data_IF_979465527170
#
_entry.id   IF_979465527170
#
_cell.length_a   1.000
_cell.length_b   1.000
_cell.length_c   1.000
_cell.angle_alpha   90.00
_cell.angle_beta   90.00
_cell.angle_gamma   90.00
#
_symmetry.space_group_name_H-M   'P 1'
#
loop_
_entity.id
_entity.type
_entity.pdbx_description
1 polymer ?
#
# COMPACT_ATOMS: atom_id res chain seq x y z
N UNK A 1 2.98 17.50 13.69
CA UNK A 1 2.49 15.90 14.00
C UNK A 1 1.19 15.70 13.12
N UNK A 2 0.03 16.60 13.39
CA UNK A 2 -1.19 16.31 12.51
C UNK A 2 -1.36 16.43 11.31
N UNK A 3 -0.14 17.64 10.23
CA UNK A 3 -0.21 17.23 9.13
C UNK A 3 0.37 16.24 8.43
N UNK A 4 1.82 16.13 8.85
CA UNK A 4 2.91 15.20 8.27
C UNK A 4 2.04 13.68 8.40
N UNK A 5 1.49 13.44 9.28
CA UNK A 5 0.92 11.78 9.66
C UNK A 5 0.05 11.40 8.30
N UNK A 6 -0.92 12.65 7.88
CA UNK A 6 -1.96 13.09 6.78
C UNK A 6 -1.15 13.03 5.81
N UNK A 7 -0.33 13.23 5.27
CA UNK A 7 0.81 13.88 3.75
C UNK A 7 1.12 12.30 3.87
N UNK A 8 1.44 11.46 4.71
CA UNK A 8 1.98 9.80 4.95
C UNK A 8 0.76 8.67 4.23
N UNK A 9 0.04 9.55 4.94
CA UNK A 9 -1.50 8.71 4.26
C UNK A 9 -2.18 8.91 3.06
N UNK A 10 -2.25 10.04 2.87
CA UNK A 10 -2.13 10.17 1.42
C UNK A 10 -1.60 10.06 0.12
N UNK A 11 -0.37 10.12 0.68
CA UNK A 11 1.00 9.91 -0.38
C UNK A 11 0.84 7.98 -0.46
N UNK A 12 0.81 7.17 0.69
CA UNK A 12 0.12 5.80 0.60
C UNK A 12 -0.91 5.57 -0.31
N UNK A 13 -1.83 6.33 -0.08
CA UNK A 13 -3.11 5.90 -0.91
C UNK A 13 -3.18 6.30 -2.20
N UNK A 14 -2.77 7.42 -2.82
CA UNK A 14 -1.97 7.90 -4.52
C UNK A 14 -0.57 6.80 -4.39
N UNK A 15 0.24 6.16 -3.95
CA UNK A 15 1.15 4.78 -4.16
C UNK A 15 0.27 3.72 -4.81
N UNK A 16 -0.78 3.25 -3.60
CA UNK A 16 -1.75 2.01 -4.02
C UNK A 16 -2.13 2.47 -5.49
N UNK A 17 -3.02 3.86 -5.97
CA UNK A 17 -3.48 4.32 -6.73
C UNK A 17 -2.71 4.07 -8.06
N UNK A 18 -1.44 4.41 -7.66
CA UNK A 18 -0.28 3.86 -8.96
C UNK A 18 0.17 2.47 -9.16
N UNK A 19 0.27 1.73 -8.11
CA UNK A 19 0.83 0.83 -8.29
C UNK A 19 -0.09 -0.47 -9.06
N UNK A 20 -1.61 -0.07 -8.60
CA UNK A 20 -2.52 -0.58 -9.14
C UNK A 20 -2.43 -0.84 -10.82
N UNK A 21 -2.24 0.40 -11.18
CA UNK A 21 -1.95 1.04 -12.34
C UNK A 21 -1.01 -0.58 -13.64
N UNK A 22 0.03 -0.96 -12.70
CA UNK A 22 0.56 -2.10 -13.55
C UNK A 22 -0.29 -3.37 -14.09
N UNK A 23 -1.63 -3.32 -13.65
CA UNK A 23 -2.81 -4.38 -13.58
C UNK A 23 -3.54 -3.78 -15.00
N UNK A 24 -3.27 -2.36 -15.62
CA UNK A 24 -4.23 -1.78 -16.69
C UNK A 24 -5.23 -1.19 -15.68
N UNK A 25 -6.02 0.37 -16.10
CA UNK A 25 -7.40 0.97 -15.68
C UNK A 25 -8.15 -0.09 -15.07
N UNK A 26 -8.64 -0.98 -16.32
CA UNK A 26 -9.98 -1.94 -15.49
C UNK A 26 -9.44 -2.65 -14.50
N UNK A 27 -8.18 -3.61 -14.53
CA UNK A 27 -7.67 -4.05 -13.34
C UNK A 27 -7.92 -3.59 -12.34
N UNK A 28 -7.13 -2.00 -12.40
CA UNK A 28 -7.28 -1.32 -10.85
C UNK A 28 -8.92 -1.53 -10.39
N UNK A 29 -9.81 -1.10 -11.45
CA UNK A 29 -10.61 -1.18 -10.66
C UNK A 29 -11.50 -2.55 -10.28
N UNK A 30 -11.43 -3.13 -10.73
CA UNK A 30 -11.55 -4.60 -10.35
C UNK A 30 -11.33 -4.99 -8.97
N UNK A 31 -10.23 -4.73 -8.70
CA UNK A 31 -9.40 -4.82 -7.67
C UNK A 31 -9.99 -4.49 -6.49
N UNK A 32 -9.88 -2.78 -7.03
CA UNK A 32 -10.54 -1.55 -5.66
C UNK A 32 -12.03 -2.00 -5.65
N UNK A 33 -13.02 -2.61 -6.35
CA UNK A 33 -14.02 -3.11 -6.16
C UNK A 33 -14.21 -4.31 -5.66
N UNK A 34 -13.46 -5.27 -5.62
CA UNK A 34 -13.29 -6.35 -5.04
C UNK A 34 -13.09 -6.37 -4.03
N UNK A 35 -11.98 -5.37 -3.30
CA UNK A 35 -11.89 -4.65 -2.00
C UNK A 35 -12.83 -4.09 -0.99
N UNK A 36 -13.51 -3.14 -1.85
CA UNK A 36 -14.03 -2.43 -1.25
C UNK A 36 -15.71 -3.47 -0.69
N UNK A 37 -16.02 -4.80 -1.45
CA UNK A 37 -17.21 -5.76 -1.60
C UNK A 37 -17.11 -6.30 -0.40
N UNK A 38 -15.66 -7.45 -0.41
CA UNK A 38 -15.05 -7.81 0.20
C UNK A 38 -14.56 -8.06 1.72
N UNK A 39 -14.11 -6.89 1.34
CA UNK A 39 -13.10 -6.19 2.97
C UNK A 39 -13.48 -4.99 3.78
N UNK A 40 -14.32 -4.31 2.89
CA UNK A 40 -14.84 -2.97 3.30
C UNK A 40 -13.93 -1.84 3.46
N UNK A 41 -12.99 -2.29 2.44
CA UNK A 41 -11.80 -1.09 2.07
C UNK A 41 -11.75 -0.31 1.09
N UNK A 42 -12.10 1.15 1.34
CA UNK A 42 -12.24 1.83 -0.10
C UNK A 42 -10.43 2.02 -0.05
N UNK A 43 -10.07 2.92 -0.74
CA UNK A 43 -8.95 3.33 -1.36
C UNK A 43 -8.18 4.21 -0.21
N UNK A 44 -9.03 5.63 0.12
CA UNK A 44 -8.97 6.40 1.21
C UNK A 44 -8.58 5.24 2.95
N UNK A 45 -9.28 4.52 2.99
CA UNK A 45 -9.34 3.35 3.94
C UNK A 45 -7.75 3.16 3.96
N UNK A 46 -7.42 2.15 2.97
CA UNK A 46 -6.06 1.76 3.05
C UNK A 46 -5.05 1.95 3.97
N UNK A 47 -4.56 3.52 4.11
CA UNK A 47 -3.84 3.82 5.51
C UNK A 47 -4.68 2.94 6.85
N UNK A 48 -5.68 3.08 7.17
CA UNK A 48 -6.28 2.98 8.43
C UNK A 48 -6.09 0.83 8.73
N UNK A 49 -6.58 1.11 7.16
CA UNK A 49 -6.29 -0.50 7.26
C UNK A 49 -5.50 -1.59 6.35
N UNK A 50 -3.96 -1.15 6.31
CA UNK A 50 -3.16 -1.96 5.62
C UNK A 50 -3.12 -3.51 5.84
N UNK A 51 -3.47 -3.99 6.51
CA UNK A 51 -4.19 -5.58 6.96
C UNK A 51 -4.52 -6.18 5.84
N UNK A 52 -5.77 -5.58 6.26
CA UNK A 52 -7.22 -5.65 5.38
C UNK A 52 -6.60 -5.72 3.96
N UNK A 53 -6.08 -4.92 3.33
CA UNK A 53 -5.65 -4.55 2.32
C UNK A 53 -4.54 -5.86 1.78
N UNK A 54 -3.74 -5.71 2.20
CA UNK A 54 -2.99 -6.89 2.11
C UNK A 54 -3.24 -8.20 1.68
N UNK A 55 -4.17 -8.32 2.80
CA UNK A 55 -4.73 -9.91 3.12
C UNK A 55 -5.86 -9.87 1.47
N UNK A 56 -6.35 -8.91 0.88
CA UNK A 56 -7.24 -9.13 -0.12
C UNK A 56 -6.28 -9.18 -1.40
N UNK A 57 -5.11 -8.58 -1.43
CA UNK A 57 -4.33 -8.89 -2.40
C UNK A 57 -4.07 -10.22 -2.43
N UNK A 58 -3.63 -10.40 -1.03
CA UNK A 58 -3.11 -11.94 -0.99
C UNK A 58 -4.50 -13.04 -1.21
N UNK A 59 -5.51 -12.77 -1.10
CA UNK A 59 -6.77 -13.51 -1.22
C UNK A 59 -6.84 -13.51 -3.06
N UNK A 60 -6.57 -12.70 -3.77
CA UNK A 60 -6.91 -13.22 -5.04
C UNK A 60 -5.61 -12.91 -5.76
N UNK A 61 -4.41 -12.86 -5.64
CA UNK A 61 -3.35 -13.18 -6.26
C UNK A 61 -2.42 -14.23 -5.86
N UNK A 62 -2.75 -14.63 -4.81
CA UNK A 62 -1.78 -15.69 -3.87
C UNK A 62 -0.67 -15.09 -3.74
N UNK A 63 0.37 -15.55 -3.77
CA UNK A 63 2.17 -15.18 -3.58
C UNK A 63 2.21 -13.82 -4.46
N UNK A 64 1.21 -14.05 -5.84
CA UNK A 64 2.30 -13.17 -6.36
C UNK A 64 1.11 -11.62 -6.34
N UNK A 65 0.49 -12.04 -5.11
CA UNK A 65 0.71 -10.17 -4.46
C UNK A 65 1.89 -9.55 -3.80
N UNK A 66 2.81 -10.46 -3.31
CA UNK A 66 4.19 -9.88 -3.15
C UNK A 66 4.93 -8.38 -4.29
N UNK A 67 4.47 -9.06 -5.41
CA UNK A 67 4.67 -8.23 -6.83
C UNK A 67 4.16 -6.87 -6.63
N UNK A 68 2.68 -7.03 -6.54
CA UNK A 68 2.21 -5.69 -6.50
C UNK A 68 2.12 -5.12 -5.67
N UNK A 69 2.60 -5.59 -3.98
CA UNK A 69 2.79 -4.74 -2.67
C UNK A 69 4.36 -4.09 -2.85
N UNK A 70 5.45 -4.38 -3.62
CA UNK A 70 6.44 -3.88 -3.99
C UNK A 70 6.70 -2.92 -4.78
N UNK A 71 6.11 -3.05 -6.19
CA UNK A 71 5.01 -1.66 -6.83
C UNK A 71 4.50 -0.48 -6.15
N UNK A 72 4.23 -0.88 -4.88
CA UNK A 72 3.19 -0.23 -4.40
C UNK A 72 4.54 0.43 -3.37
N UNK A 73 5.09 -0.32 -2.38
CA UNK A 73 6.41 0.12 -1.47
C UNK A 73 7.02 0.51 -2.52
N UNK A 74 7.82 0.63 -3.16
CA UNK A 74 8.75 1.48 -4.44
C UNK A 74 8.17 3.16 -4.43
N UNK A 75 6.58 3.22 -5.26
CA UNK A 75 6.35 4.21 -4.88
C UNK A 75 6.27 5.22 -4.22
N UNK A 76 5.89 4.25 -3.18
CA UNK A 76 5.63 5.21 -1.70
C UNK A 76 7.10 5.68 -0.95
N UNK A 77 7.83 4.62 -1.00
CA UNK A 77 9.25 5.14 -0.04
C UNK A 77 9.82 6.25 -1.12
N UNK A 78 9.68 6.73 -2.36
CA UNK A 78 10.15 7.13 -3.39
C UNK A 78 9.61 8.84 -3.31
N UNK A 79 8.07 8.54 -3.20
CA UNK A 79 7.23 9.88 -2.76
C UNK A 79 7.90 10.78 -1.63
N UNK A 80 7.73 9.48 -0.41
CA UNK A 80 8.64 9.84 0.27
C UNK A 80 10.46 10.70 0.71
N UNK A 81 10.56 10.86 -0.51
CA UNK A 81 12.21 11.29 -1.03
C UNK A 81 13.16 10.05 0.31
N UNK A 82 12.91 8.60 0.31
CA UNK A 82 13.22 7.47 1.03
C UNK A 82 13.68 6.51 0.14
N UNK A 83 14.74 5.52 0.56
CA UNK A 83 15.08 4.58 -0.63
C UNK A 83 14.35 3.25 0.05
N UNK A 84 13.43 2.82 -0.65
CA UNK A 84 13.09 1.23 -0.60
C UNK A 84 14.63 0.61 -0.77
N UNK A 85 14.43 -0.63 0.46
CA UNK A 85 15.76 -1.69 0.22
C UNK A 85 14.41 -2.92 0.66
N UNK A 86 14.77 -3.75 -0.62
CA UNK A 86 13.90 -5.65 -0.19
C UNK A 86 14.67 -5.70 1.15
N UNK A 87 14.03 -6.71 2.51
CA UNK A 87 14.54 -7.10 3.13
C UNK A 87 13.70 -8.41 3.62
N UNK A 88 14.54 -9.22 3.71
CA UNK A 88 14.02 -10.63 4.01
C UNK A 88 13.24 -10.51 4.88
N UNK A 89 12.02 -11.35 4.96
CA UNK A 89 10.94 -11.53 6.06
C UNK A 89 10.40 -9.97 6.59
N UNK A 90 10.50 -9.21 6.12
CA UNK A 90 9.52 -7.99 5.74
C UNK A 90 8.21 -7.85 4.88
N UNK A 91 7.33 -8.13 5.97
CA UNK A 91 5.41 -7.89 5.13
C UNK A 91 5.74 -6.45 4.33
N UNK A 92 4.35 -6.00 4.18
CA UNK A 92 3.91 -4.93 3.50
C UNK A 92 3.90 -4.17 4.84
N UNK A 93 3.32 -4.43 5.63
CA UNK A 93 3.02 -3.82 6.80
C UNK A 93 4.52 -3.30 8.09
N UNK A 94 5.55 -3.65 7.78
CA UNK A 94 6.35 -3.83 8.10
C UNK A 94 7.69 -2.91 7.70
N UNK A 95 7.32 -2.44 6.51
CA UNK A 95 7.55 -1.23 5.54
C UNK A 95 7.04 -0.03 5.86
N UNK A 96 5.43 0.04 6.18
CA UNK A 96 4.66 0.91 6.36
C UNK A 96 4.85 1.29 7.99
N UNK A 97 5.34 0.17 8.61
CA UNK A 97 5.05 0.83 10.17
C UNK A 97 6.61 0.98 10.16
N UNK A 98 7.55 1.03 9.42
CA UNK A 98 9.47 1.75 9.81
C UNK A 98 9.13 2.95 9.38
N UNK A 99 8.66 3.20 8.14
CA UNK A 99 7.66 4.65 7.59
C UNK A 99 7.30 5.34 8.90
N UNK A 100 6.22 4.98 9.67
CA UNK A 100 5.65 5.63 10.69
C UNK A 100 6.27 6.04 11.76
N UNK A 101 7.16 4.54 11.98
CA UNK A 101 8.74 5.08 13.58
C UNK A 101 9.22 5.75 12.97
N UNK A 102 9.93 6.31 11.30
CA UNK A 102 11.21 6.91 11.11
C UNK A 102 10.69 8.71 11.51
N UNK A 103 9.33 9.09 11.25
CA UNK A 103 8.54 9.98 11.38
C UNK A 103 8.71 10.54 13.19
N UNK A 104 9.52 9.42 13.80
CA UNK A 104 9.33 10.20 15.27
C UNK A 104 10.42 10.24 15.68
N UNK A 105 11.38 10.61 14.95
CA UNK A 105 13.03 11.01 15.58
C UNK A 105 13.47 12.40 14.44
#
# INVERSE_FOLDING_TARGET
MGEERKDVERILAESVDEGLKILGDSGKQAILFYLEKNFSVKKHDIPQKPEAFADGLKKIFGEGAHVIQKVILKNFYSKLGLKYKEKENYTFLDYLREVEQGEKR
#
